data_IF_721123595431
#
_entry.id   IF_721123595431
#
_cell.length_a   1.000
_cell.length_b   1.000
_cell.length_c   1.000
_cell.angle_alpha   90.00
_cell.angle_beta   90.00
_cell.angle_gamma   90.00
#
_symmetry.space_group_name_H-M   'P 1'
#
loop_
_entity.id
_entity.type
_entity.pdbx_description
1 polymer ?
#
# COMPACT_ATOMS: atom_id res chain seq x y z
N UNK A 1 -28.66 13.70 15.40
CA UNK A 1 -27.75 13.22 14.13
C UNK A 1 -26.30 12.68 14.83
N UNK A 2 -26.13 11.62 14.77
CA UNK A 2 -25.50 10.63 15.59
C UNK A 2 -23.73 10.72 14.86
N UNK A 3 -23.21 11.05 15.69
CA UNK A 3 -21.47 11.21 15.35
C UNK A 3 -20.54 9.93 15.46
N UNK A 4 -21.34 8.90 15.24
CA UNK A 4 -20.57 7.37 15.12
C UNK A 4 -19.45 7.20 14.03
N UNK A 5 -18.66 8.18 13.89
CA UNK A 5 -17.66 7.51 12.60
C UNK A 5 -16.08 8.25 13.16
N UNK A 6 -15.64 8.61 14.04
CA UNK A 6 -14.76 8.77 14.61
C UNK A 6 -14.01 7.77 14.99
N UNK A 7 -14.58 7.56 16.69
CA UNK A 7 -14.03 6.69 17.27
C UNK A 7 -13.57 5.09 16.57
N UNK A 8 -13.94 4.78 15.69
CA UNK A 8 -14.21 3.37 15.09
C UNK A 8 -12.62 3.37 14.36
N UNK A 9 -12.38 4.13 13.63
CA UNK A 9 -11.67 4.69 12.45
C UNK A 9 -9.74 4.91 13.20
N UNK A 10 -10.54 5.72 14.08
CA UNK A 10 -8.87 6.09 15.08
C UNK A 10 -8.62 4.23 16.19
N UNK A 11 -9.39 3.60 16.41
CA UNK A 11 -8.74 2.59 17.23
C UNK A 11 -8.65 1.13 15.82
N UNK A 12 -8.91 0.99 14.98
CA UNK A 12 -8.38 0.37 13.76
C UNK A 12 -6.79 1.03 13.13
N UNK A 13 -6.75 2.02 13.07
CA UNK A 13 -5.79 2.55 12.82
C UNK A 13 -4.53 2.48 13.81
N UNK A 14 -4.48 2.33 15.17
CA UNK A 14 -3.74 2.17 15.90
C UNK A 14 -3.51 0.77 16.29
N UNK A 15 -4.66 -0.05 15.76
CA UNK A 15 -4.41 -1.48 16.08
C UNK A 15 -3.31 -2.36 14.16
N UNK A 16 -3.60 -1.68 13.22
CA UNK A 16 -2.92 -1.71 12.19
C UNK A 16 -1.43 -1.32 12.25
N UNK A 17 -1.37 -0.04 13.35
CA UNK A 17 0.25 0.58 13.91
C UNK A 17 1.05 -0.76 14.29
N UNK A 18 0.13 -1.42 15.60
CA UNK A 18 0.49 -2.48 16.13
C UNK A 18 1.06 -3.64 15.99
N UNK A 19 0.31 -3.98 14.82
CA UNK A 19 0.36 -5.27 13.94
C UNK A 19 1.74 -5.05 12.93
N UNK A 20 1.64 -3.84 12.51
CA UNK A 20 2.90 -3.49 12.26
C UNK A 20 4.03 -3.98 12.52
N UNK A 21 4.22 -2.98 13.78
CA UNK A 21 5.40 -3.54 14.59
C UNK A 21 5.91 -4.91 14.82
N UNK A 22 5.06 -5.64 15.16
CA UNK A 22 4.97 -6.71 15.53
C UNK A 22 5.68 -7.35 14.34
N UNK A 23 5.24 -7.68 13.33
CA UNK A 23 6.12 -7.87 11.90
C UNK A 23 6.82 -7.62 12.25
N UNK A 24 7.36 -6.33 11.93
CA UNK A 24 8.67 -5.93 11.72
C UNK A 24 9.54 -6.60 12.55
N UNK A 25 9.43 -6.73 14.09
CA UNK A 25 10.39 -6.65 15.05
C UNK A 25 10.37 -8.72 14.62
N UNK A 26 9.37 -9.36 13.90
CA UNK A 26 9.22 -10.73 13.53
C UNK A 26 10.36 -10.41 12.41
N UNK A 27 9.92 -10.14 11.51
CA UNK A 27 10.57 -10.23 10.40
C UNK A 27 12.36 -10.18 10.47
N UNK A 28 12.76 -9.02 10.92
CA UNK A 28 14.08 -8.41 12.00
C UNK A 28 14.79 -9.79 12.31
N UNK A 29 14.12 -10.82 12.96
CA UNK A 29 14.78 -11.80 13.80
C UNK A 29 14.61 -12.59 12.85
N UNK A 30 13.94 -13.23 12.07
CA UNK A 30 14.06 -13.77 10.80
C UNK A 30 13.17 -13.74 10.06
N UNK A 31 13.39 -13.08 8.79
CA UNK A 31 12.00 -13.18 7.34
C UNK A 31 12.16 -14.33 6.99
N UNK A 32 10.63 -14.29 7.23
CA UNK A 32 9.88 -15.74 6.42
C UNK A 32 9.20 -15.26 5.31
N UNK A 33 8.82 -15.91 3.94
CA UNK A 33 7.77 -15.45 3.21
C UNK A 33 6.35 -15.18 3.59
N UNK A 34 5.85 -16.61 4.63
CA UNK A 34 4.89 -16.03 4.85
C UNK A 34 4.86 -14.39 6.15
N UNK A 35 5.37 -14.35 6.70
CA UNK A 35 5.52 -12.94 7.62
C UNK A 35 5.56 -11.64 6.47
N UNK A 36 6.72 -11.86 5.53
CA UNK A 36 6.46 -10.67 4.33
C UNK A 36 5.41 -10.71 3.50
N UNK A 37 4.59 -11.66 3.51
CA UNK A 37 3.34 -11.69 2.80
C UNK A 37 2.40 -11.16 3.57
N UNK A 38 2.44 -11.09 4.87
CA UNK A 38 1.42 -10.43 6.04
C UNK A 38 1.30 -9.13 6.24
N UNK A 39 3.03 -8.59 5.94
CA UNK A 39 3.27 -6.97 6.17
C UNK A 39 2.68 -6.91 4.94
N UNK A 40 3.10 -6.92 3.76
CA UNK A 40 2.51 -7.01 2.36
C UNK A 40 1.17 -6.38 2.52
N UNK A 41 0.57 -7.46 3.05
CA UNK A 41 -1.26 -7.25 3.33
C UNK A 41 -1.66 -6.27 3.88
N UNK A 42 -0.93 -6.04 5.23
CA UNK A 42 -1.08 -5.12 5.84
C UNK A 42 -0.74 -3.57 5.27
N UNK A 43 0.32 -3.53 4.60
CA UNK A 43 0.91 -2.00 4.24
C UNK A 43 0.05 -2.03 3.17
N UNK A 44 -0.96 -2.87 2.10
CA UNK A 44 -1.44 -2.53 1.16
C UNK A 44 -2.98 -2.43 1.45
N UNK A 45 -3.58 -2.84 3.18
CA UNK A 45 -4.64 -2.27 3.66
C UNK A 45 -4.46 -1.12 4.22
N UNK A 46 -3.57 -0.62 4.84
CA UNK A 46 -3.03 0.85 5.10
C UNK A 46 -2.71 1.89 3.66
N UNK A 47 -2.88 1.46 3.09
CA UNK A 47 -2.66 2.62 1.26
C UNK A 47 -0.99 2.22 1.37
N UNK A 48 -0.09 1.72 1.99
CA UNK A 48 1.69 1.93 1.69
C UNK A 48 1.96 0.96 0.68
N UNK A 49 1.14 1.28 -0.39
CA UNK A 49 1.54 0.42 -1.68
C UNK A 49 2.76 0.20 -2.06
N UNK A 50 3.64 1.28 -2.04
CA UNK A 50 4.82 1.24 -2.09
C UNK A 50 6.23 0.30 -1.51
N UNK A 51 5.71 0.35 0.26
CA UNK A 51 6.11 -0.32 0.81
C UNK A 51 5.97 -2.10 0.88
N UNK A 52 4.44 -2.28 0.79
CA UNK A 52 3.80 -3.80 0.37
C UNK A 52 5.07 -3.96 -1.00
N UNK A 53 5.27 -3.38 -2.13
CA UNK A 53 5.80 -3.97 -2.92
C UNK A 53 7.62 -4.20 -3.20
N UNK A 54 7.88 -3.68 -1.98
CA UNK A 54 9.27 -3.89 -1.30
C UNK A 54 9.20 -5.24 -1.24
N UNK A 55 8.17 -5.78 -0.07
CA UNK A 55 8.26 -7.09 0.65
C UNK A 55 7.92 -8.33 -0.61
N UNK A 56 6.97 -7.94 -1.38
CA UNK A 56 6.78 -8.83 -2.55
C UNK A 56 7.94 -9.14 -3.25
N UNK A 57 8.58 -8.24 -3.64
CA UNK A 57 10.27 -8.16 -3.55
C UNK A 57 11.43 -8.46 -2.75
N UNK A 58 11.05 -8.78 -1.85
CA UNK A 58 11.68 -9.48 -0.78
C UNK A 58 11.38 -11.03 -0.81
N UNK A 59 10.35 -11.36 -1.13
CA UNK A 59 9.53 -12.40 -1.28
C UNK A 59 10.33 -13.20 -2.61
N UNK A 60 10.66 -12.59 -3.75
CA UNK A 60 11.57 -13.23 -5.07
C UNK A 60 12.79 -13.35 -4.55
N UNK A 61 13.58 -12.70 -3.83
CA UNK A 61 15.04 -13.03 -3.69
C UNK A 61 15.17 -14.37 -3.04
N UNK A 62 13.98 -14.20 -2.19
CA UNK A 62 13.85 -15.80 -1.16
C UNK A 62 13.10 -17.13 -2.12
N UNK A 63 12.33 -16.46 -2.84
CA UNK A 63 11.80 -17.96 -3.94
C UNK A 63 11.33 -17.06 -5.43
N UNK A 64 12.48 -17.24 -6.48
CA UNK A 64 12.10 -16.35 -7.49
C UNK A 64 11.03 -17.08 -8.44
N UNK A 65 10.46 -17.85 -8.09
CA UNK A 65 9.32 -18.51 -9.09
C UNK A 65 8.42 -18.43 -8.13
N UNK A 66 8.04 -17.24 -7.33
CA UNK A 66 6.86 -16.83 -6.73
C UNK A 66 6.39 -16.09 -7.77
N UNK A 67 4.90 -16.74 -8.22
CA UNK A 67 3.82 -15.96 -9.13
C UNK A 67 3.07 -14.89 -8.85
N UNK A 68 2.71 -15.67 -7.17
CA UNK A 68 1.74 -14.32 -6.55
C UNK A 68 2.53 -13.04 -6.37
N UNK A 69 3.41 -13.17 -5.81
CA UNK A 69 4.01 -12.21 -5.26
C UNK A 69 4.56 -11.28 -6.72
N UNK A 70 4.57 -11.86 -8.31
CA UNK A 70 4.98 -11.23 -9.12
C UNK A 70 3.67 -10.36 -9.62
N UNK A 71 2.42 -10.64 -9.44
CA UNK A 71 1.10 -11.35 -10.08
C UNK A 71 1.04 -9.24 -8.89
N UNK A 72 1.07 -9.43 -7.52
CA UNK A 72 0.83 -8.72 -6.73
C UNK A 72 1.99 -7.27 -7.05
N UNK A 73 2.77 -7.50 -7.61
CA UNK A 73 4.01 -6.15 -7.90
C UNK A 73 3.23 -5.51 -8.97
N UNK A 74 3.10 -5.90 -9.98
CA UNK A 74 2.59 -5.58 -11.19
C UNK A 74 0.91 -4.97 -10.87
N UNK A 75 0.12 -5.44 -10.29
CA UNK A 75 -0.87 -4.78 -9.62
C UNK A 75 -0.38 -3.18 -8.83
N UNK A 76 0.12 -3.40 -7.79
CA UNK A 76 0.20 -2.66 -7.07
C UNK A 76 1.17 -1.42 -7.86
N UNK A 77 1.84 -1.80 -9.00
CA UNK A 77 2.67 -0.57 -9.49
C UNK A 77 1.16 0.18 -10.56
N UNK A 78 0.42 -0.43 -11.19
CA UNK A 78 -0.72 -0.47 -11.97
C UNK A 78 -1.58 0.90 -10.89
N UNK A 79 -1.56 0.30 -9.60
CA UNK A 79 -2.51 1.44 -8.71
C UNK A 79 -1.79 3.00 -8.42
N UNK A 80 0.16 2.25 -8.20
CA UNK A 80 0.35 3.93 -7.86
C UNK A 80 0.50 4.72 -9.70
N UNK A 81 0.66 3.95 -10.69
CA UNK A 81 0.57 4.76 -12.17
C UNK A 81 -0.55 5.46 -12.24
N UNK A 82 -1.80 5.10 -11.80
CA UNK A 82 -2.88 5.65 -11.73
C UNK A 82 -3.20 6.70 -10.88
N UNK A 83 -2.86 6.36 -9.51
CA UNK A 83 -2.72 7.90 -8.37
C UNK A 83 -1.96 8.78 -8.74
N UNK A 84 -0.65 8.77 -9.74
CA UNK A 84 -0.04 9.71 -10.10
C UNK A 84 -0.40 10.40 -10.86
N UNK A 85 -1.38 9.81 -12.25
CA UNK A 85 -1.87 10.38 -13.58
C UNK A 85 -3.29 11.16 -12.73
N UNK A 86 -4.05 11.20 -11.67
CA UNK A 86 -4.76 11.75 -11.01
C UNK A 86 -4.67 12.86 -10.78
N UNK A 87 -3.28 13.34 -10.55
CA UNK A 87 -2.58 14.60 -9.65
C UNK A 87 -2.84 15.31 -10.87
N UNK A 88 -2.72 14.93 -12.17
CA UNK A 88 -2.07 15.73 -13.38
C UNK A 88 -3.63 15.97 -14.38
N UNK A 89 -4.31 15.34 -14.19
CA UNK A 89 -6.15 15.06 -14.71
C UNK A 89 -6.61 16.03 -14.42
N UNK A 90 -6.32 17.42 -13.79
CA UNK A 90 -7.57 18.63 -13.98
C UNK A 90 -6.94 19.61 -14.75
N UNK A 91 -7.06 19.38 -16.33
CA UNK A 91 -6.82 20.25 -16.86
C UNK A 91 -7.27 21.48 -16.05
N UNK A 92 -6.79 22.37 -15.86
CA UNK A 92 -7.05 24.06 -15.68
C UNK A 92 -7.59 24.51 -16.76
N UNK A 93 -9.06 24.41 -17.02
CA UNK A 93 -9.79 24.65 -17.39
C UNK A 93 -10.77 25.71 -17.77
N UNK A 94 -10.32 26.75 -16.68
CA UNK A 94 -10.87 27.62 -16.28
C UNK A 94 -9.48 29.18 -16.14
N UNK A 95 -8.80 28.95 -17.52
CA UNK A 95 -7.75 29.97 -17.71
C UNK A 95 -7.50 29.35 -19.18
N UNK A 96 -8.02 29.05 -20.10
CA UNK A 96 -8.16 28.99 -21.58
C UNK A 96 -7.85 30.55 -21.98
N UNK A 97 -6.71 31.36 -22.01
CA UNK A 97 -6.71 32.53 -22.87
C UNK A 97 -6.99 32.71 -24.10
N UNK A 98 -7.84 31.91 -24.77
CA UNK A 98 -8.16 31.71 -26.12
C UNK A 98 -10.26 31.68 -26.51
N UNK A 99 -10.98 31.60 -24.98
CA UNK A 99 -12.26 32.26 -25.31
C UNK A 99 -12.59 33.33 -24.71
N UNK A 100 -12.43 34.43 -25.87
CA UNK A 100 -12.99 36.24 -25.72
C UNK A 100 -13.04 36.28 -24.05
#
# INVERSE_FOLDING_TARGET
MELMGYGNSSKKMSKEKEQLNKLNDLIEKKPDINLLYKRAELLMAIGENAKAINDYYHILRIDNKEKFAKSKIEYLKTILRYSNTDIYASPNTNLDPWLE
#
